data_IF_127874144409
#
_entry.id   IF_127874144409
#
_cell.length_a   1.000
_cell.length_b   1.000
_cell.length_c   1.000
_cell.angle_alpha   90.00
_cell.angle_beta   90.00
_cell.angle_gamma   90.00
#
_symmetry.space_group_name_H-M   'P 1'
#
loop_
_entity.id
_entity.type
_entity.pdbx_description
1 polymer ?
#
# COMPACT_ATOMS: atom_id res chain seq x y z
N UNK A 1 -7.35 -16.57 3.95
CA UNK A 1 -7.55 -15.54 3.35
C UNK A 1 -6.73 -15.18 2.31
N UNK A 2 -5.95 -16.37 1.50
CA UNK A 2 -4.88 -16.61 0.37
C UNK A 2 -5.51 -17.91 -0.43
N UNK A 3 -7.12 -18.02 -0.13
CA UNK A 3 -7.60 -19.37 -1.39
C UNK A 3 -7.24 -18.91 -2.41
N UNK A 4 -5.33 -19.48 -2.68
CA UNK A 4 -4.97 -20.18 -4.06
C UNK A 4 -5.26 -19.75 -5.65
N UNK A 5 -6.28 -18.28 -5.56
CA UNK A 5 -6.83 -18.63 -6.80
C UNK A 5 -6.56 -16.61 -7.15
N UNK A 6 -7.16 -15.90 -6.51
CA UNK A 6 -6.85 -14.16 -6.74
C UNK A 6 -7.06 -13.46 -5.28
N UNK A 7 -6.95 -12.49 -5.60
CA UNK A 7 -6.74 -11.30 -4.03
C UNK A 7 -8.19 -10.74 -3.62
N UNK A 8 -9.06 -11.03 -4.60
CA UNK A 8 -10.25 -10.18 -4.52
C UNK A 8 -11.10 -11.36 -5.10
N UNK A 9 -12.55 -10.92 -4.75
CA UNK A 9 -13.70 -12.67 -5.47
C UNK A 9 -14.04 -12.20 -6.74
N UNK A 10 -12.65 -12.33 -7.46
CA UNK A 10 -12.46 -11.85 -8.71
C UNK A 10 -13.15 -13.31 -9.51
N UNK A 11 -13.29 -13.09 -10.75
CA UNK A 11 -13.59 -14.59 -11.72
C UNK A 11 -12.57 -14.42 -13.11
N UNK A 12 -11.51 -13.48 -12.97
CA UNK A 12 -10.19 -13.82 -13.31
C UNK A 12 -9.45 -12.54 -13.38
N UNK A 13 -7.83 -12.60 -13.45
CA UNK A 13 -6.95 -11.83 -13.02
C UNK A 13 -7.82 -10.20 -13.16
N UNK A 14 -7.93 -9.55 -11.85
CA UNK A 14 -8.15 -7.72 -12.06
C UNK A 14 -9.64 -7.55 -12.60
N UNK A 15 -10.29 -8.73 -13.19
CA UNK A 15 -11.75 -9.03 -13.94
C UNK A 15 -12.81 -9.25 -12.56
N UNK A 16 -14.20 -8.75 -13.11
CA UNK A 16 -15.47 -9.48 -12.32
C UNK A 16 -15.61 -9.64 -10.58
N UNK A 17 -14.49 -8.96 -10.53
CA UNK A 17 -14.77 -8.53 -9.26
C UNK A 17 -16.09 -8.59 -8.10
N UNK A 18 -16.92 -9.31 -7.65
CA UNK A 18 -17.74 -8.76 -6.92
C UNK A 18 -17.32 -8.70 -5.51
N UNK A 19 -18.91 -7.53 -4.54
CA UNK A 19 -18.31 -6.77 -3.38
C UNK A 19 -18.55 -8.42 -2.56
N UNK A 20 -17.53 -8.18 -1.56
CA UNK A 20 -17.22 -8.98 -0.65
C UNK A 20 -17.29 -8.61 0.82
N UNK A 21 -18.98 -7.62 1.09
CA UNK A 21 -18.87 -7.05 2.05
C UNK A 21 -18.49 -7.89 3.31
N UNK A 22 -18.48 -9.07 3.54
CA UNK A 22 -18.41 -9.57 4.58
C UNK A 22 -16.92 -9.62 5.42
N UNK A 23 -16.05 -9.31 4.45
CA UNK A 23 -15.00 -9.72 4.55
C UNK A 23 -14.12 -8.46 4.30
N UNK A 24 -14.87 -6.84 4.40
CA UNK A 24 -14.39 -5.82 4.01
C UNK A 24 -13.50 -5.32 4.75
N UNK A 25 -14.05 -5.37 5.98
CA UNK A 25 -12.66 -4.74 7.34
C UNK A 25 -11.31 -5.68 7.13
N UNK A 26 -11.45 -6.90 7.26
CA UNK A 26 -10.36 -8.10 6.84
C UNK A 26 -9.70 -7.78 6.03
N UNK A 27 -10.32 -7.11 4.79
CA UNK A 27 -9.27 -7.18 3.53
C UNK A 27 -8.94 -5.75 3.25
N UNK A 28 -9.62 -4.67 3.56
CA UNK A 28 -9.31 -2.73 3.49
C UNK A 28 -7.89 -2.64 3.98
N UNK A 29 -7.60 -3.22 5.01
CA UNK A 29 -6.14 -2.80 5.92
C UNK A 29 -4.83 -3.30 4.76
N UNK A 30 -5.42 -4.68 4.10
CA UNK A 30 -4.23 -5.02 3.27
C UNK A 30 -3.96 -4.32 2.49
N UNK A 31 -4.65 -3.41 1.42
CA UNK A 31 -4.66 -2.39 0.50
C UNK A 31 -3.37 -1.35 0.59
N UNK A 32 -2.96 -1.34 2.32
CA UNK A 32 -2.11 -0.14 2.77
C UNK A 32 -1.18 -1.22 2.90
N UNK A 33 -0.64 -2.64 2.82
CA UNK A 33 0.24 -2.94 2.80
C UNK A 33 1.07 -3.40 1.92
N UNK A 34 0.62 -2.20 0.51
CA UNK A 34 1.21 -2.40 -0.37
C UNK A 34 2.08 -0.55 -0.66
N UNK A 35 2.76 -0.40 -1.46
CA UNK A 35 3.96 1.42 -1.44
C UNK A 35 2.67 1.96 -2.03
N UNK A 36 1.90 1.57 -3.01
CA UNK A 36 0.84 2.36 -3.68
C UNK A 36 -0.16 2.79 -2.60
N UNK A 37 -0.94 2.05 -1.88
CA UNK A 37 -1.88 2.15 -1.06
C UNK A 37 -1.39 2.76 -0.04
N UNK A 38 -0.26 2.44 0.40
CA UNK A 38 0.12 3.15 2.04
C UNK A 38 0.65 4.99 1.06
N UNK A 39 1.24 5.24 0.17
CA UNK A 39 1.62 6.73 0.01
C UNK A 39 -0.01 7.21 -0.64
N UNK A 40 -0.75 6.67 -1.33
CA UNK A 40 -2.10 7.27 -1.43
C UNK A 40 -2.56 7.63 -0.49
N UNK A 41 -2.90 6.74 0.92
CA UNK A 41 -3.53 7.25 1.66
C UNK A 41 -2.72 8.61 2.80
N UNK A 42 -1.34 8.60 2.70
CA UNK A 42 -0.53 10.28 3.05
C UNK A 42 -1.16 10.95 2.25
N UNK A 43 -1.03 11.43 0.73
CA UNK A 43 -1.22 11.43 -0.59
C UNK A 43 -2.78 12.42 0.08
N UNK A 44 -3.74 11.64 0.38
CA UNK A 44 -5.63 11.99 0.49
C UNK A 44 -5.58 12.47 1.91
N UNK A 45 -4.62 12.45 2.70
CA UNK A 45 -4.40 13.28 3.98
C UNK A 45 -4.02 14.70 3.85
N UNK A 46 -3.64 14.96 2.30
CA UNK A 46 -2.97 16.39 1.76
C UNK A 46 -2.51 17.11 3.08
N UNK A 47 -2.50 18.16 3.76
CA UNK A 47 -2.36 19.04 4.77
C UNK A 47 -2.05 18.48 5.99
N UNK A 48 -2.84 17.35 6.26
CA UNK A 48 -2.82 16.55 7.58
C UNK A 48 -1.68 15.70 7.68
N UNK A 49 -1.45 15.91 6.83
CA UNK A 49 -0.03 14.68 6.63
C UNK A 49 1.03 15.40 7.51
N UNK A 50 1.56 14.57 8.26
CA UNK A 50 2.81 14.79 9.40
C UNK A 50 4.26 14.34 9.16
N UNK A 51 5.26 15.45 8.69
CA UNK A 51 6.37 15.02 8.23
C UNK A 51 7.38 14.82 9.81
N UNK A 52 8.20 13.92 9.95
CA UNK A 52 9.18 13.14 10.89
C UNK A 52 10.46 12.51 10.47
N UNK A 53 11.53 12.21 10.99
CA UNK A 53 12.27 11.59 11.04
C UNK A 53 12.07 10.50 11.82
N UNK A 54 12.68 9.46 11.36
CA UNK A 54 12.77 8.19 11.96
C UNK A 54 14.28 7.97 12.93
N UNK A 55 14.58 6.97 13.75
CA UNK A 55 16.00 7.09 15.00
C UNK A 55 16.80 6.57 13.93
N UNK A 56 16.73 6.20 13.14
CA UNK A 56 17.75 6.47 11.62
C UNK A 56 17.81 6.99 10.73
N UNK A 57 16.97 8.09 11.34
CA UNK A 57 17.00 9.27 9.78
C UNK A 57 16.49 9.49 8.95
N UNK A 58 15.44 8.47 8.53
CA UNK A 58 14.57 8.59 7.41
C UNK A 58 13.41 9.03 7.34
N UNK A 59 13.30 9.32 6.66
CA UNK A 59 11.63 10.30 6.11
C UNK A 59 10.44 9.08 6.47
N UNK A 60 9.63 9.85 7.75
CA UNK A 60 8.46 9.62 8.02
C UNK A 60 7.71 10.52 7.53
N UNK A 61 6.05 9.72 7.20
CA UNK A 61 5.23 10.29 6.73
C UNK A 61 4.04 9.51 7.07
N UNK A 62 3.24 10.47 8.02
CA UNK A 62 1.86 9.95 8.91
C UNK A 62 0.76 10.88 8.29
N UNK A 63 -0.27 9.92 8.05
CA UNK A 63 -1.53 10.51 7.52
C UNK A 63 -2.63 9.70 7.78
N UNK A 64 -3.76 9.71 8.00
CA UNK A 64 -5.37 9.19 8.00
C UNK A 64 -6.06 9.54 6.90
N UNK A 65 -6.31 8.79 6.14
CA UNK A 65 -7.28 8.37 4.44
C UNK A 65 -8.61 9.34 5.09
N UNK A 66 -8.86 10.07 4.62
CA UNK A 66 -10.56 10.55 4.53
C UNK A 66 -11.61 9.88 4.23
N UNK A 67 -10.80 8.88 3.65
CA UNK A 67 -12.17 7.53 2.90
C UNK A 67 -12.26 6.45 3.50
N UNK A 68 -11.60 6.04 4.31
CA UNK A 68 -11.49 4.49 5.26
C UNK A 68 -11.21 5.06 6.82
N UNK A 69 -11.05 5.50 6.80
CA UNK A 69 -9.87 6.05 8.69
C UNK A 69 -9.08 5.52 8.64
N UNK A 70 -7.92 4.69 7.87
CA UNK A 70 -6.81 3.99 8.77
C UNK A 70 -5.90 4.57 8.60
N UNK A 71 -5.40 5.44 9.98
CA UNK A 71 -3.83 5.62 10.13
C UNK A 71 -2.55 5.17 9.46
N UNK A 72 -2.08 5.73 8.54
CA UNK A 72 -0.77 5.03 8.00
C UNK A 72 0.65 6.25 7.97
N UNK A 73 1.35 5.37 8.49
CA UNK A 73 3.13 5.67 8.86
C UNK A 73 3.56 5.31 7.55
N UNK A 74 4.30 5.82 7.02
CA UNK A 74 5.11 5.31 5.16
C UNK A 74 6.59 5.98 5.77
N UNK A 75 7.93 4.68 6.14
CA UNK A 75 9.12 5.43 6.18
C UNK A 75 9.40 4.97 4.71
N UNK A 76 10.52 6.54 4.19
CA UNK A 76 10.47 6.42 3.06
C UNK A 76 12.44 6.39 3.21
N UNK A 77 13.05 5.89 2.45
CA UNK A 77 14.31 5.82 2.21
C UNK A 77 14.47 6.87 0.87
N UNK A 78 15.74 7.04 1.11
CA UNK A 78 16.69 8.45 0.18
C UNK A 78 17.64 7.19 -0.33
N UNK A 79 17.08 6.97 -1.94
CA UNK A 79 18.24 6.02 -2.55
C UNK A 79 18.79 6.67 -3.84
N UNK A 80 20.10 6.88 -3.61
CA UNK A 80 21.50 7.76 -5.03
C UNK A 80 22.19 6.78 -5.86
N UNK A 81 22.09 5.32 -5.22
CA UNK A 81 23.35 4.62 -5.93
C UNK A 81 22.44 3.48 -6.48
N UNK A 82 21.60 3.80 -7.42
CA UNK A 82 20.31 2.73 -7.47
C UNK A 82 21.16 2.42 -9.00
N UNK A 83 21.05 1.09 -9.30
CA UNK A 83 21.17 0.66 -10.55
C UNK A 83 19.53 1.04 -11.62
N UNK A 84 19.70 1.36 -12.90
CA UNK A 84 18.77 2.23 -13.51
C UNK A 84 17.43 1.20 -13.12
N UNK A 85 16.57 2.34 -12.48
CA UNK A 85 15.32 1.96 -12.01
C UNK A 85 14.39 2.56 -12.43
N UNK A 86 13.59 1.81 -13.72
CA UNK A 86 12.69 2.71 -14.53
C UNK A 86 13.11 3.59 -15.12
N UNK A 87 12.38 5.23 -15.48
CA UNK A 87 12.92 6.39 -16.36
C UNK A 87 14.36 6.85 -15.48
N UNK A 88 14.46 6.46 -13.86
CA UNK A 88 15.48 7.61 -13.63
C UNK A 88 16.71 6.83 -13.47
N UNK A 89 17.84 8.29 -13.52
CA UNK A 89 19.58 7.83 -14.27
C UNK A 89 20.06 7.28 -12.82
N UNK A 90 20.96 6.25 -12.70
CA UNK A 90 21.84 5.66 -11.86
C UNK A 90 22.05 7.17 -10.70
N UNK A 91 22.35 8.13 -11.03
CA UNK A 91 22.60 9.41 -9.96
C UNK A 91 21.87 10.39 -9.92
N UNK A 92 20.33 10.01 -9.91
CA UNK A 92 19.32 10.19 -9.03
C UNK A 92 19.19 10.35 -8.45
N UNK A 93 18.41 11.06 -7.03
CA UNK A 93 17.62 10.86 -5.92
C UNK A 93 16.13 9.87 -6.05
N UNK A 94 16.35 8.88 -5.99
CA UNK A 94 14.37 8.28 -5.37
C UNK A 94 14.14 8.28 -4.29
N UNK A 95 13.07 8.69 -3.95
CA UNK A 95 12.61 8.15 -2.56
C UNK A 95 11.84 6.98 -2.80
N UNK A 96 12.29 5.89 -1.68
CA UNK A 96 11.55 5.08 -1.75
C UNK A 96 10.58 4.11 -0.65
N UNK A 97 9.38 4.21 -0.37
CA UNK A 97 9.06 3.10 0.67
C UNK A 97 9.39 1.96 0.98
N UNK A 98 9.93 1.76 2.49
CA UNK A 98 10.59 0.72 2.89
C UNK A 98 9.83 -0.36 3.66
N UNK A 99 9.15 0.85 4.61
CA UNK A 99 8.33 0.36 5.76
C UNK A 99 7.09 1.16 5.93
N UNK A 100 5.82 0.58 5.76
CA UNK A 100 4.78 1.02 6.42
C UNK A 100 4.00 0.13 7.54
N UNK A 101 3.20 1.38 8.89
CA UNK A 101 2.71 0.77 9.43
C UNK A 101 1.13 1.12 9.23
N UNK A 102 -0.27 0.73 9.26
CA UNK A 102 -1.73 0.97 9.22
C UNK A 102 -2.21 0.09 10.54
N UNK A 103 -3.42 1.66 11.11
CA UNK A 103 -3.74 0.84 12.23
C UNK A 103 -5.53 0.77 11.84
N UNK A 104 -5.75 -0.55 11.88
CA UNK A 104 -7.01 -0.84 11.35
C UNK A 104 -7.59 -2.15 12.51
N UNK A 105 -9.31 -2.01 12.38
CA UNK A 105 -9.74 -2.81 13.48
C UNK A 105 -9.16 -3.11 14.84
N UNK A 106 -8.42 -2.14 15.33
CA UNK A 106 -7.78 -2.22 16.96
C UNK A 106 -6.54 -3.07 16.32
N UNK A 107 -6.07 -3.64 15.58
CA UNK A 107 -4.77 -4.01 15.18
C UNK A 107 -3.94 -3.33 14.35
N UNK A 108 -2.59 -3.86 14.62
CA UNK A 108 -1.26 -2.82 14.02
C UNK A 108 -0.80 -3.25 12.32
N UNK A 109 -0.89 -3.54 11.48
CA UNK A 109 -0.78 -4.19 10.37
C UNK A 109 1.11 -3.59 9.78
N UNK A 110 1.48 -4.35 9.38
CA UNK A 110 3.11 -3.84 9.39
C UNK A 110 3.11 -4.66 7.67
N UNK A 111 4.13 -3.43 6.86
CA UNK A 111 4.67 -4.36 5.64
C UNK A 111 6.39 -3.64 5.48
N UNK A 112 7.18 -4.38 5.18
CA UNK A 112 8.18 -3.90 4.58
C UNK A 112 8.66 -3.95 3.13
N UNK A 113 9.40 -3.75 2.69
CA UNK A 113 9.28 -3.63 1.03
C UNK A 113 11.06 -3.55 0.33
N UNK A 114 11.61 -4.60 -0.25
CA UNK A 114 12.81 -4.93 -1.16
C UNK A 114 12.94 -4.98 -2.37
N UNK A 115 14.22 -5.13 -2.56
CA UNK A 115 14.37 -5.11 -3.72
C UNK A 115 13.65 -4.36 -5.32
N UNK A 116 13.79 -3.39 -5.08
CA UNK A 116 13.01 -2.48 -6.40
C UNK A 116 13.63 -2.97 -7.24
N UNK A 117 12.70 -2.92 -8.40
CA UNK A 117 12.84 -3.35 -10.32
C UNK A 117 12.37 -1.60 -10.87
N UNK A 118 13.17 -1.84 -11.72
CA UNK A 118 12.45 -0.80 -12.82
C UNK A 118 12.17 -1.13 -13.86
N UNK A 119 12.09 -2.60 -14.46
CA UNK A 119 11.50 -3.72 -15.47
C UNK A 119 10.21 -4.16 -15.27
N UNK A 120 9.62 -3.66 -13.90
CA UNK A 120 8.37 -4.36 -13.98
C UNK A 120 7.76 -3.35 -14.71
N UNK A 121 6.31 -3.21 -15.16
CA UNK A 121 5.23 -2.24 -15.66
C UNK A 121 3.80 -2.25 -15.13
N UNK A 122 3.09 -0.92 -14.74
CA UNK A 122 4.40 0.22 -15.31
C UNK A 122 5.25 0.82 -14.05
N UNK A 123 6.28 1.25 -15.27
CA UNK A 123 7.67 1.51 -14.07
C UNK A 123 7.20 3.46 -14.31
N UNK A 124 6.12 3.95 -14.69
CA UNK A 124 5.75 5.28 -14.46
C UNK A 124 5.20 5.20 -12.71
N UNK A 125 5.09 6.41 -12.23
CA UNK A 125 4.20 6.60 -11.21
C UNK A 125 5.19 6.08 -9.42
N UNK A 126 5.41 4.73 -9.68
CA UNK A 126 6.05 3.80 -8.72
C UNK A 126 6.83 2.65 -8.76
N UNK A 127 7.79 2.95 -9.12
CA UNK A 127 8.71 1.85 -8.75
C UNK A 127 8.24 0.66 -7.73
N UNK A 128 8.06 -0.74 -8.08
CA UNK A 128 7.33 -1.60 -7.26
C UNK A 128 8.39 -2.64 -6.38
N UNK A 129 8.60 -3.10 -5.72
CA UNK A 129 9.09 -4.27 -4.76
C UNK A 129 9.34 -5.34 -5.03
N UNK A 130 9.96 -6.20 -5.27
CA UNK A 130 10.10 -7.64 -5.74
C UNK A 130 9.93 -8.09 -4.48
N UNK A 131 10.39 -7.78 -2.71
CA UNK A 131 10.20 -8.63 -2.14
C UNK A 131 9.25 -7.31 -0.73
N UNK A 132 7.77 -8.29 -0.46
CA UNK A 132 7.15 -7.78 0.89
C UNK A 132 7.10 -8.86 1.60
N UNK A 133 6.74 -8.26 2.84
CA UNK A 133 6.56 -8.87 4.00
C UNK A 133 5.81 -8.27 4.95
N UNK A 134 4.83 -8.84 5.43
CA UNK A 134 3.42 -8.09 5.94
C UNK A 134 3.51 -8.83 7.36
N UNK A 135 2.60 -8.43 8.19
CA UNK A 135 2.87 -8.45 9.37
C UNK A 135 1.57 -8.16 10.08
N UNK A 136 1.00 -8.68 10.91
CA UNK A 136 -0.23 -8.51 11.83
C UNK A 136 0.64 -8.53 13.61
N UNK A 137 0.25 -7.02 13.93
CA UNK A 137 0.70 -6.72 15.41
C UNK A 137 2.23 -7.55 15.66
N UNK A 138 3.09 -7.53 14.44
CA UNK A 138 4.39 -7.73 14.91
C UNK A 138 4.41 -9.08 13.91
N UNK A 139 3.81 -10.19 14.73
CA UNK A 139 3.51 -11.39 13.99
C UNK A 139 3.52 -11.55 12.27
N UNK A 140 4.68 -12.20 11.88
CA UNK A 140 4.82 -12.65 10.29
C UNK A 140 2.82 -12.92 10.08
N UNK A 141 2.88 -12.39 8.53
CA UNK A 141 1.30 -12.37 8.03
C UNK A 141 1.28 -12.98 6.97
N UNK A 142 1.63 -12.90 6.01
CA UNK A 142 2.41 -12.97 4.79
C UNK A 142 4.15 -12.53 4.04
N UNK A 143 4.94 -13.60 3.23
CA UNK A 143 6.20 -13.38 2.96
C UNK A 143 5.89 -13.06 1.46
N UNK A 144 5.79 -12.55 0.48
CA UNK A 144 5.54 -12.42 -0.94
C UNK A 144 6.41 -12.20 -1.58
N UNK A 145 6.73 -12.69 -2.65
CA UNK A 145 7.74 -12.59 -4.02
C UNK A 145 7.03 -11.87 -5.18
N UNK A 146 7.68 -10.92 -5.79
CA UNK A 146 6.45 -10.47 -6.76
C UNK A 146 7.25 -10.69 -8.14
N UNK A 147 6.98 -11.99 -8.97
CA UNK A 147 7.31 -12.20 -9.74
C UNK A 147 6.80 -11.90 -11.08
N UNK A 148 5.78 -10.76 -11.10
CA UNK A 148 5.05 -10.52 -12.31
C UNK A 148 4.52 -8.77 -11.66
N UNK A 149 4.09 -8.03 -12.50
CA UNK A 149 3.55 -6.76 -12.20
C UNK A 149 3.05 -5.86 -13.34
N UNK A 150 1.70 -5.89 -13.93
CA UNK A 150 1.73 -5.15 -15.09
C UNK A 150 0.31 -4.31 -14.92
N UNK A 151 0.25 -2.94 -14.71
CA UNK A 151 -0.08 -1.46 -15.37
C UNK A 151 -1.04 -1.36 -14.22
N UNK A 152 -1.27 0.12 -14.26
CA UNK A 152 -1.80 0.73 -12.86
C UNK A 152 -2.44 -0.33 -11.60
N UNK A 153 -2.29 -0.23 -10.76
CA UNK A 153 -3.19 -0.62 -9.21
C UNK A 153 -4.01 0.63 -9.33
N UNK A 154 -5.45 0.39 -10.35
CA UNK A 154 -6.38 0.91 -10.18
C UNK A 154 -7.08 -0.14 -9.14
N UNK A 155 -6.98 0.82 -8.08
CA UNK A 155 -7.66 1.03 -6.53
C UNK A 155 -8.45 2.21 -6.74
N UNK A 156 -9.36 1.79 -7.82
CA UNK A 156 -10.66 3.14 -7.90
C UNK A 156 -11.95 2.57 -7.09
N UNK A 157 -11.65 2.62 -5.59
CA UNK A 157 -12.72 2.77 -4.70
C UNK A 157 -13.66 3.78 -4.64
N UNK A 158 -14.73 3.70 -5.99
CA UNK A 158 -16.21 4.64 -5.63
C UNK A 158 -16.52 3.54 -3.79
N UNK A 159 -16.99 4.01 -2.94
CA UNK A 159 -17.26 3.87 -1.79
C UNK A 159 -18.66 3.02 -2.55
N UNK A 160 -19.34 2.16 -2.91
CA UNK A 160 -20.27 1.52 -3.42
C UNK A 160 -21.27 2.46 -2.62
N UNK A 161 -22.41 2.72 -3.05
CA UNK A 161 -23.36 3.46 -2.75
C UNK A 161 -24.55 2.70 -1.72
N UNK A 162 -24.06 1.46 -1.38
CA UNK A 162 -24.99 0.57 -0.12
C UNK A 162 -24.40 1.02 1.43
N UNK A 163 -22.82 1.54 1.30
CA UNK A 163 -22.03 1.86 2.22
C UNK A 163 -22.09 3.00 2.60
N UNK A 164 -22.23 4.13 1.61
CA UNK A 164 -22.32 5.84 1.71
C UNK A 164 -23.94 5.72 2.56
N UNK A 165 -25.17 4.87 2.44
CA UNK A 165 -26.87 4.39 2.99
C UNK A 165 -26.46 4.54 4.36
N UNK A 166 -25.56 4.02 5.04
CA UNK A 166 -25.29 3.73 6.63
C UNK A 166 -24.88 5.51 7.15
N UNK A 167 -25.70 6.30 7.15
CA UNK A 167 -25.50 7.27 7.82
C UNK A 167 -25.91 6.86 9.28
N UNK A 168 -25.04 7.32 10.42
CA UNK A 168 -25.08 6.88 11.54
C UNK A 168 -26.26 7.55 12.33
N UNK A 169 -27.44 6.45 12.41
CA UNK A 169 -28.36 6.81 13.51
C UNK A 169 -28.24 7.22 14.80
N UNK A 170 -28.29 8.53 15.29
CA UNK A 170 -28.63 9.18 16.37
C UNK A 170 -28.90 8.40 17.21
#
# INVERSE_FOLDING_TARGET
MFADQYAWNETQEGRGATAAMNTLNDRLPLIKLTPFGAVWSVIDAEAHTVVSKTADGKTLLTGTSPYDGIEVAVTVEDNRNHLKLGPYDPTELIRLPVAVTAKANGHTWGATFANYRGDLEPNVWMIFPTDMKWTLDGKPLADLHVTFFRSNPYIVFPIPDVVKGQKASN
#
